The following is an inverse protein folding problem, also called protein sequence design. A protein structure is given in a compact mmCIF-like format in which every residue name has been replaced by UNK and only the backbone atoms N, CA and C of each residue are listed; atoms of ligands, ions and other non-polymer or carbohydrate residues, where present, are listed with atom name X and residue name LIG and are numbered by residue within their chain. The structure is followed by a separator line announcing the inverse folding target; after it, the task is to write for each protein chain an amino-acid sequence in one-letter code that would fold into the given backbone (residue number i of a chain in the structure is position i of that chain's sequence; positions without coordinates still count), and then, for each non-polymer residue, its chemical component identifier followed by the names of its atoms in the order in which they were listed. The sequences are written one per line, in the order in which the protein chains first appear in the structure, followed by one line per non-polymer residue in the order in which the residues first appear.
data_IF_325153900258
#
_entry.id   IF_325153900258
#
_cell.length_a   1.000
_cell.length_b   1.000
_cell.length_c   1.000
_cell.angle_alpha   90.00
_cell.angle_beta   90.00
_cell.angle_gamma   90.00
#
_symmetry.space_group_name_H-M   'P 1'
#
loop_
_entity.id
_entity.type
_entity.pdbx_description
1 polymer ?
#
# COMPACT_ATOMS: atom_id res chain seq x y z
N UNK A 1 -5.63 1.38 -0.53
CA UNK A 1 -5.19 3.28 -1.18
C UNK A 1 -5.91 3.92 -2.18
N UNK A 2 -6.76 4.81 -1.94
CA UNK A 2 -7.65 5.37 -3.05
C UNK A 2 -6.86 5.83 -4.34
N UNK A 3 -5.94 6.03 -4.19
CA UNK A 3 -5.16 7.10 -5.56
C UNK A 3 -4.09 6.33 -5.96
N UNK A 4 -4.35 6.16 -7.69
CA UNK A 4 -4.07 5.37 -8.73
C UNK A 4 -2.43 5.48 -8.52
N UNK A 5 -2.01 7.12 -8.40
CA UNK A 5 -0.60 6.95 -8.39
C UNK A 5 0.16 6.73 -7.28
N UNK A 6 -0.62 6.74 -5.62
CA UNK A 6 0.47 6.49 -4.76
C UNK A 6 0.45 4.72 -4.71
N UNK A 7 -0.52 4.07 -5.33
CA UNK A 7 -0.37 2.66 -5.33
C UNK A 7 0.69 2.95 -6.56
N UNK A 8 0.64 2.94 -7.91
CA UNK A 8 2.16 2.73 -8.45
C UNK A 8 3.29 3.00 -7.55
N UNK A 9 3.52 4.06 -7.18
CA UNK A 9 4.58 4.53 -5.86
C UNK A 9 5.07 3.20 -4.87
N UNK A 10 3.60 2.81 -4.57
CA UNK A 10 3.91 1.51 -3.74
C UNK A 10 4.13 0.31 -4.24
N UNK A 11 3.61 0.54 -5.08
CA UNK A 11 4.04 -1.00 -6.26
C UNK A 11 5.87 -0.93 -6.53
N UNK A 12 6.15 0.34 -7.04
CA UNK A 12 7.41 0.78 -7.39
C UNK A 12 8.52 0.37 -6.46
N UNK A 13 7.79 0.44 -5.29
CA UNK A 13 8.84 0.82 -4.05
C UNK A 13 9.23 -1.06 -3.39
N UNK A 14 8.02 -1.78 -3.99
CA UNK A 14 7.99 -3.09 -3.31
C UNK A 14 8.94 -3.56 -4.57
N UNK A 15 9.70 -3.36 -5.78
CA UNK A 15 10.15 -4.16 -6.17
C UNK A 15 11.78 -3.31 -5.92
N UNK A 16 12.17 -2.62 -5.71
CA UNK A 16 13.07 -1.99 -5.18
C UNK A 16 13.34 -0.58 -4.61
N UNK A 17 14.33 -0.28 -3.69
CA UNK A 17 14.35 1.32 -3.49
C UNK A 17 14.75 2.20 -4.84
N UNK A 18 13.49 3.51 -4.67
CA UNK A 18 14.14 4.41 -5.53
C UNK A 18 14.18 6.37 -5.11
N UNK A 19 14.86 6.99 -5.83
CA UNK A 19 14.48 8.21 -5.46
C UNK A 19 13.61 8.65 -6.26
N UNK A 20 13.37 10.18 -5.30
CA UNK A 20 12.19 11.21 -6.19
C UNK A 20 12.26 11.17 -7.64
N UNK A 21 13.43 11.10 -8.30
CA UNK A 21 13.87 11.80 -9.51
C UNK A 21 13.73 10.43 -10.66
N UNK A 22 13.51 9.25 -9.57
CA UNK A 22 13.18 7.55 -10.02
C UNK A 22 12.22 7.42 -10.57
N UNK A 23 11.43 7.86 -9.40
CA UNK A 23 10.33 7.95 -9.74
C UNK A 23 8.68 8.37 -10.60
N UNK A 24 9.43 9.80 -10.66
CA UNK A 24 9.08 10.93 -11.56
C UNK A 24 9.35 10.34 -12.83
N UNK A 25 10.58 9.80 -13.16
CA UNK A 25 10.69 9.38 -14.77
C UNK A 25 10.18 7.59 -14.80
N UNK A 26 9.80 6.97 -14.00
CA UNK A 26 9.04 5.81 -14.37
C UNK A 26 7.64 5.87 -14.28
N UNK A 27 7.33 7.39 -13.76
CA UNK A 27 5.36 7.54 -13.62
C UNK A 27 5.33 8.89 -14.08
N UNK A 28 3.72 8.93 -14.67
CA UNK A 28 3.78 10.02 -15.31
C UNK A 28 3.49 11.07 -14.49
N UNK A 29 4.25 11.23 -13.30
CA UNK A 29 3.89 12.64 -12.37
C UNK A 29 5.22 13.46 -12.28
N UNK A 30 5.09 14.52 -11.44
CA UNK A 30 5.87 15.26 -11.49
C UNK A 30 6.68 15.45 -10.03
N UNK A 31 8.03 15.65 -9.60
CA UNK A 31 8.66 15.17 -8.57
C UNK A 31 7.90 16.20 -7.34
N UNK A 32 7.11 17.31 -7.40
CA UNK A 32 6.68 17.85 -6.37
C UNK A 32 5.24 16.45 -5.64
N UNK A 33 4.42 16.30 -6.99
CA UNK A 33 3.90 15.08 -6.76
C UNK A 33 4.07 13.93 -6.05
N UNK A 34 5.40 13.53 -6.45
CA UNK A 34 5.79 12.42 -5.59
C UNK A 34 6.39 12.44 -4.75
N UNK A 35 6.75 13.18 -4.10
CA UNK A 35 7.04 13.90 -2.80
C UNK A 35 6.18 13.72 -2.00
N UNK A 36 4.89 14.55 -2.19
CA UNK A 36 3.51 14.30 -1.65
C UNK A 36 3.19 13.34 -0.88
N UNK A 37 2.99 11.86 -2.54
CA UNK A 37 2.66 11.17 -1.83
C UNK A 37 3.83 10.16 -1.10
N UNK A 38 4.74 10.49 -1.13
CA UNK A 38 5.87 10.05 -0.15
C UNK A 38 5.89 10.65 1.01
N UNK A 39 5.76 11.52 1.30
CA UNK A 39 4.94 11.64 2.99
C UNK A 39 3.98 11.20 3.34
N UNK A 40 2.50 11.33 2.24
CA UNK A 40 1.01 10.19 2.82
C UNK A 40 1.65 8.64 3.17
N UNK A 41 2.84 8.41 2.46
CA UNK A 41 3.01 6.97 2.73
C UNK A 41 3.73 6.55 4.05
N UNK A 42 4.76 7.69 4.15
CA UNK A 42 6.04 7.70 5.47
C UNK A 42 5.07 8.44 6.53
N UNK A 43 4.75 9.29 6.60
CA UNK A 43 3.06 9.48 7.75
C UNK A 43 2.71 8.16 8.04
N UNK A 44 2.06 7.64 6.90
CA UNK A 44 0.99 6.44 7.13
C UNK A 44 2.09 4.65 7.90
N UNK A 45 3.59 4.93 7.89
CA UNK A 45 4.20 4.34 8.02
C UNK A 45 4.91 3.34 7.24
N UNK A 46 4.17 3.37 6.04
CA UNK A 46 4.64 2.20 5.20
C UNK A 46 5.51 2.06 4.53
N UNK A 47 6.37 3.61 4.43
CA UNK A 47 7.70 3.90 3.92
C UNK A 47 8.59 4.54 4.56
N UNK A 48 10.12 4.09 4.59
CA UNK A 48 11.10 4.90 5.07
C UNK A 48 11.94 5.35 4.28
N UNK A 49 12.66 6.33 4.50
CA UNK A 49 14.19 6.83 3.81
C UNK A 49 15.19 6.74 4.40
N UNK A 50 16.12 6.82 3.40
CA UNK A 50 17.52 6.83 3.91
C UNK A 50 18.62 7.88 2.82
N UNK A 51 19.28 8.82 3.31
CA UNK A 51 20.24 9.42 2.25
C UNK A 51 21.48 8.75 1.67
N UNK A 52 21.75 8.38 0.90
CA UNK A 52 22.55 7.96 0.29
C UNK A 52 23.36 9.14 -0.66
N UNK A 53 24.85 9.07 -0.25
CA UNK A 53 25.39 10.73 -1.13
C UNK A 53 24.77 12.10 -1.10
N UNK A 54 24.82 12.22 -2.00
CA UNK A 54 23.30 13.67 -2.57
C UNK A 54 21.86 13.33 -2.68
N UNK A 55 21.52 11.79 -3.06
CA UNK A 55 20.40 11.72 -2.58
C UNK A 55 19.31 11.10 -1.74
N UNK A 56 18.27 10.90 -1.79
CA UNK A 56 17.56 10.10 -0.84
C UNK A 56 16.50 9.02 -1.25
N UNK A 57 17.13 7.79 -0.79
CA UNK A 57 16.08 6.78 -1.50
C UNK A 57 15.03 6.39 -0.33
N UNK A 58 14.02 5.97 -0.74
CA UNK A 58 12.87 5.52 -0.09
C UNK A 58 12.67 4.01 -0.87
N UNK A 59 12.31 3.30 0.46
CA UNK A 59 11.43 1.69 0.72
C UNK A 59 10.79 1.84 1.41
N UNK A 60 9.79 0.45 1.21
CA UNK A 60 8.80 -0.30 2.12
C UNK A 60 9.22 -0.39 3.69
N UNK A 61 8.71 0.03 4.38
CA UNK A 61 8.75 -0.28 5.97
C UNK A 61 7.94 -1.59 6.10
N UNK A 62 8.93 -2.23 5.86
CA UNK A 62 8.52 -4.40 6.27
C UNK A 62 7.75 -3.99 7.39
N UNK A 63 7.58 -3.33 8.56
CA UNK A 63 6.86 -3.47 9.79
C UNK A 63 5.91 -2.94 9.28
N UNK A 64 5.63 -1.81 8.83
CA UNK A 64 4.14 -1.05 8.29
C UNK A 64 3.38 -1.74 7.27
N UNK A 65 4.32 -2.61 6.66
CA UNK A 65 3.58 -3.03 5.25
C UNK A 65 2.99 -4.59 6.08
N UNK A 66 3.92 -5.44 7.35
CA UNK A 66 3.58 -6.72 7.80
C UNK A 66 1.96 -6.01 8.92
N UNK A 67 1.86 -4.72 9.38
CA UNK A 67 0.83 -4.35 9.99
C UNK A 67 -0.78 -4.48 8.90
N UNK A 68 -0.56 -3.56 7.79
CA UNK A 68 -1.60 -3.35 7.16
C UNK A 68 -1.91 -4.43 6.20
N UNK A 69 -0.98 -5.83 5.96
CA UNK A 69 -1.13 -7.49 5.73
C UNK A 69 -2.08 -7.95 6.74
N UNK A 70 -1.44 -7.99 8.50
CA UNK A 70 -2.11 -8.37 9.05
C UNK A 70 -4.07 -7.93 9.15
N UNK A 71 -3.96 -7.08 8.93
CA UNK A 71 -5.21 -6.07 9.32
C UNK A 71 -6.07 -6.45 7.98
N UNK A 72 -5.34 -6.46 6.94
CA UNK A 72 -6.65 -7.26 5.44
C UNK A 72 -6.63 -8.58 5.84
N UNK A 73 -5.75 -9.03 6.42
CA UNK A 73 -6.04 -10.54 6.41
C UNK A 73 -7.13 -11.10 7.61
N UNK A 74 -7.22 -10.16 8.56
CA UNK A 74 -8.54 -10.41 9.47
C UNK A 74 -9.62 -9.68 8.80
N UNK A 75 -9.77 -8.47 8.28
CA UNK A 75 -10.95 -7.93 7.51
C UNK A 75 -11.68 -9.18 6.39
N UNK A 76 -10.28 -9.80 5.91
CA UNK A 76 -10.60 -10.94 4.55
C UNK A 76 -11.61 -12.15 5.33
N UNK A 77 -11.01 -12.41 6.26
CA UNK A 77 -11.55 -13.52 7.32
C UNK A 77 -12.92 -13.63 7.70
N UNK A 78 -13.15 -11.89 8.41
CA UNK A 78 -14.30 -11.67 8.74
C UNK A 78 -15.98 -11.19 7.72
N UNK A 79 -15.15 -10.98 6.27
CA UNK A 79 -16.13 -11.11 5.23
C UNK A 79 -16.22 -12.23 4.70
N UNK A 80 -15.66 -13.07 4.67
CA UNK A 80 -15.66 -14.36 4.04
C UNK A 80 -16.74 -14.82 5.13
N UNK A 81 -16.63 -15.11 6.43
CA UNK A 81 -17.39 -15.81 7.78
C UNK A 81 -18.86 -15.19 7.33
N UNK A 82 -18.79 -14.02 7.25
CA UNK A 82 -20.24 -13.34 6.99
C UNK A 82 -21.18 -13.50 5.64
N UNK A 83 -20.20 -13.79 4.62
CA UNK A 83 -20.77 -14.45 3.22
C UNK A 83 -21.05 -15.47 3.88
N UNK A 84 -20.57 -16.69 4.28
CA UNK A 84 -20.83 -17.89 4.57
C UNK A 84 -21.89 -17.97 5.36
N UNK A 85 -22.21 -17.58 6.24
CA UNK A 85 -23.37 -17.29 7.28
C UNK A 85 -24.50 -16.69 6.47
N UNK A 86 -24.37 -16.10 5.49
CA UNK A 86 -25.57 -15.20 4.68
C UNK A 86 -26.17 -16.16 3.69
N UNK A 87 -25.16 -17.57 3.27
CA UNK A 87 -25.34 -18.34 2.22
C UNK A 87 -26.12 -19.54 3.14
N UNK A 88 -25.56 -19.99 4.47
CA UNK A 88 -26.41 -20.92 4.93
C UNK A 88 -27.68 -20.34 5.47
N UNK A 89 -27.80 -19.39 5.77
CA UNK A 89 -28.99 -18.67 6.70
C UNK A 89 -30.07 -18.67 5.22
N UNK A 90 -29.45 -18.68 3.46
CA UNK A 90 -30.40 -18.39 2.70
C UNK A 90 -30.95 -20.12 2.31
N UNK A 91 -29.81 -21.16 2.60
CA UNK A 91 -30.31 -22.19 2.13
C UNK A 91 -31.40 -22.72 3.09
N UNK A 92 -31.59 -22.28 4.11
CA UNK A 92 -32.47 -22.66 5.66
C UNK A 92 -33.91 -22.24 5.26
N UNK A 93 -33.85 -20.83 4.62
CA UNK A 93 -34.87 -20.34 3.54
C UNK A 93 -35.60 -20.74 2.53
N UNK A 94 -34.99 -21.22 2.16
CA UNK A 94 -35.54 -22.00 0.40
C UNK A 94 -35.86 -23.77 1.01
N UNK A 95 -35.47 -24.19 1.77
CA UNK A 95 -35.59 -25.61 2.68
C UNK A 95 -36.92 -25.42 3.00
#
# INVERSE_FOLDING_TARGET
MGDPTRRAIFERLGERPRSVGELARELPVTRPAVSQHLKVLKDAGLVLDQPVGNRRFYYLNPDGVGSLRAYLDQFWNQALMAFKMAVEQREEEVT
#
